data_IF_448252312966
#
_entry.id   IF_448252312966
#
_cell.length_a   1.000
_cell.length_b   1.000
_cell.length_c   1.000
_cell.angle_alpha   90.00
_cell.angle_beta   90.00
_cell.angle_gamma   90.00
#
_symmetry.space_group_name_H-M   'P 1'
#
loop_
_entity.id
_entity.type
_entity.pdbx_description
1 polymer ?
#
# COMPACT_ATOMS: atom_id res chain seq x y z
N UNK A 1 -26.55 -4.25 -10.34
CA UNK A 1 -26.30 -4.36 -8.74
C UNK A 1 -24.96 -4.51 -8.67
N UNK A 2 -23.73 -4.59 -9.16
CA UNK A 2 -22.52 -4.45 -9.11
C UNK A 2 -21.92 -2.85 -9.41
N UNK A 3 -22.43 -2.36 -10.39
CA UNK A 3 -22.38 -0.93 -10.74
C UNK A 3 -22.63 -0.01 -9.81
N UNK A 4 -24.28 0.00 -9.32
CA UNK A 4 -24.78 0.97 -8.60
C UNK A 4 -24.34 0.89 -7.25
N UNK A 5 -23.71 -0.73 -6.62
CA UNK A 5 -23.33 -0.54 -4.83
C UNK A 5 -21.96 -0.06 -5.43
N UNK A 6 -20.79 -1.10 -6.32
CA UNK A 6 -19.46 -0.63 -6.07
C UNK A 6 -19.28 0.76 -6.49
N UNK A 7 -19.85 1.61 -8.20
CA UNK A 7 -19.96 3.13 -8.31
C UNK A 7 -19.73 3.54 -6.63
N UNK A 8 -20.79 3.54 -6.06
CA UNK A 8 -20.60 4.52 -4.82
C UNK A 8 -19.68 4.56 -4.12
N UNK A 9 -19.32 3.40 -3.49
CA UNK A 9 -18.19 2.91 -2.56
C UNK A 9 -17.42 2.31 -2.84
N UNK A 10 -16.29 2.33 -3.34
CA UNK A 10 -15.33 2.03 -4.28
C UNK A 10 -14.05 0.81 -3.33
N UNK A 11 -13.67 1.42 -2.22
CA UNK A 11 -13.02 1.35 -0.89
C UNK A 11 -13.78 0.59 -0.07
N UNK A 12 -14.83 0.33 -0.09
CA UNK A 12 -15.17 0.64 1.40
C UNK A 12 -15.79 1.59 2.56
N UNK A 13 -15.26 2.47 2.26
CA UNK A 13 -14.76 3.76 3.16
C UNK A 13 -16.04 4.38 3.01
N UNK A 14 -16.58 4.59 1.74
CA UNK A 14 -17.92 5.30 1.17
C UNK A 14 -17.41 6.46 -0.31
N UNK A 15 -16.08 6.19 -0.25
CA UNK A 15 -15.56 6.93 -1.45
C UNK A 15 -15.73 6.44 -3.01
N UNK A 16 -17.01 7.21 -4.28
CA UNK A 16 -17.52 7.08 -5.25
C UNK A 16 -15.93 6.84 -6.05
N UNK A 17 -16.71 6.33 -7.34
CA UNK A 17 -15.56 5.98 -8.17
C UNK A 17 -15.10 7.39 -8.70
N UNK A 18 -15.57 8.20 -8.40
CA UNK A 18 -15.04 9.76 -9.22
C UNK A 18 -14.20 10.49 -8.22
N UNK A 19 -14.32 10.19 -7.10
CA UNK A 19 -13.26 10.22 -6.37
C UNK A 19 -12.34 9.81 -5.96
N UNK A 20 -12.20 8.55 -5.79
CA UNK A 20 -11.02 7.76 -5.98
C UNK A 20 -10.52 7.25 -7.65
N UNK A 21 -11.01 7.76 -8.66
CA UNK A 21 -10.35 7.90 -9.54
C UNK A 21 -9.50 9.47 -9.53
N UNK A 22 -10.09 10.60 -8.83
CA UNK A 22 -9.55 11.84 -8.92
C UNK A 22 -8.14 11.76 -7.69
N UNK A 23 -8.18 10.62 -6.87
CA UNK A 23 -6.94 10.64 -5.91
C UNK A 23 -5.74 9.62 -6.19
N UNK A 24 -6.27 8.69 -7.26
CA UNK A 24 -5.37 8.02 -8.39
C UNK A 24 -4.80 8.79 -9.45
N UNK A 25 -5.39 10.22 -10.12
CA UNK A 25 -4.87 10.59 -10.99
C UNK A 25 -4.02 11.95 -10.62
N UNK A 26 -3.95 12.51 -8.96
CA UNK A 26 -3.47 13.16 -8.38
C UNK A 26 -1.82 12.17 -8.00
N UNK A 27 -2.02 11.11 -7.40
CA UNK A 27 -0.79 10.60 -6.91
C UNK A 27 -0.47 9.76 -8.26
N UNK A 28 -1.00 9.82 -9.49
CA UNK A 28 -0.29 9.04 -10.74
C UNK A 28 0.70 10.35 -11.20
N UNK A 29 0.31 11.63 -10.95
CA UNK A 29 1.13 12.97 -11.53
C UNK A 29 2.03 13.46 -10.81
N UNK A 30 2.00 13.17 -9.20
CA UNK A 30 2.91 13.14 -8.48
C UNK A 30 4.10 12.84 -8.69
N UNK A 31 3.71 10.89 -8.42
CA UNK A 31 4.65 10.05 -8.72
C UNK A 31 5.12 9.28 -10.13
N UNK A 32 4.39 9.69 -11.30
CA UNK A 32 4.32 9.14 -12.19
C UNK A 32 3.80 7.99 -12.11
N UNK A 33 3.12 7.26 -11.35
CA UNK A 33 2.07 5.80 -11.43
C UNK A 33 1.55 6.10 -9.75
N UNK A 34 0.29 5.07 -9.94
CA UNK A 34 -0.08 4.46 -9.00
C UNK A 34 -1.02 3.46 -8.66
N UNK A 35 -0.94 2.35 -7.60
CA UNK A 35 -1.47 1.34 -7.57
C UNK A 35 -2.71 1.07 -7.08
N UNK A 36 -3.65 0.26 -7.48
CA UNK A 36 -4.84 -0.12 -6.95
C UNK A 36 -5.00 -1.78 -6.76
N UNK A 37 -4.82 -1.84 -5.25
CA UNK A 37 -4.89 -3.21 -5.03
C UNK A 37 -6.36 -3.53 -5.15
N UNK A 38 -6.39 -4.86 -5.58
CA UNK A 38 -7.80 -5.38 -5.12
C UNK A 38 -8.12 -6.20 -3.98
N UNK A 39 -8.98 -6.29 -3.04
CA UNK A 39 -8.69 -7.02 -2.11
C UNK A 39 -10.13 -7.47 -1.71
N UNK A 40 -10.68 -8.20 -0.86
CA UNK A 40 -11.85 -8.77 -0.77
C UNK A 40 -11.46 -9.19 1.09
N UNK A 41 -13.09 -8.74 1.98
CA UNK A 41 -12.84 -9.19 3.16
C UNK A 41 -12.94 -10.20 3.47
N UNK A 42 -12.27 -10.61 4.78
CA UNK A 42 -11.90 -11.78 5.22
C UNK A 42 -13.16 -13.06 5.78
N UNK A 43 -12.93 -14.13 5.35
CA UNK A 43 -14.36 -14.88 5.35
C UNK A 43 -15.18 -14.63 6.37
N UNK A 44 -16.29 -14.68 6.72
CA UNK A 44 -17.29 -14.31 7.08
C UNK A 44 -18.24 -16.01 7.94
N UNK A 45 -17.88 -16.80 7.26
CA UNK A 45 -18.94 -17.68 7.77
C UNK A 45 -20.14 -17.81 6.86
N UNK A 46 -20.37 -16.95 5.59
CA UNK A 46 -21.49 -16.40 4.60
C UNK A 46 -21.54 -18.39 4.28
N UNK A 47 -22.43 -18.76 3.86
CA UNK A 47 -22.77 -20.06 3.30
C UNK A 47 -23.31 -19.87 1.83
N UNK A 48 -24.07 -18.65 1.86
CA UNK A 48 -24.73 -18.62 0.21
C UNK A 48 -24.35 -16.71 -0.16
N UNK A 49 -24.37 -16.66 -1.63
CA UNK A 49 -24.15 -15.34 -2.13
C UNK A 49 -25.07 -14.47 -1.98
N UNK A 50 -26.49 -15.09 -1.34
CA UNK A 50 -27.32 -14.13 -0.88
C UNK A 50 -26.97 -13.60 0.67
N UNK A 51 -26.46 -14.13 1.38
CA UNK A 51 -25.45 -14.10 2.80
C UNK A 51 -24.35 -13.01 2.71
N UNK A 52 -23.30 -13.24 1.47
CA UNK A 52 -22.36 -12.00 1.20
C UNK A 52 -22.85 -11.22 0.87
N UNK A 53 -24.17 -10.96 0.33
CA UNK A 53 -24.44 -9.15 -0.39
C UNK A 53 -25.56 -8.90 0.92
N UNK A 54 -26.06 -9.56 2.02
CA UNK A 54 -26.60 -8.89 2.63
C UNK A 54 -25.67 -8.16 3.92
N UNK A 55 -24.59 -8.58 3.91
CA UNK A 55 -23.60 -8.66 4.60
C UNK A 55 -22.43 -7.30 3.94
N UNK A 56 -23.00 -6.73 2.89
CA UNK A 56 -22.53 -6.07 1.37
C UNK A 56 -21.10 -6.41 1.48
N UNK A 57 -20.48 -8.17 1.51
CA UNK A 57 -19.28 -8.35 1.12
C UNK A 57 -19.01 -8.15 0.00
N UNK A 58 -18.27 -7.93 -0.59
CA UNK A 58 -17.79 -7.44 -1.62
C UNK A 58 -15.66 -7.19 -2.41
N UNK A 59 -15.46 -7.46 -3.20
CA UNK A 59 -14.40 -6.95 -3.39
C UNK A 59 -14.64 -5.56 -3.44
N UNK A 60 -13.46 -4.33 -2.69
CA UNK A 60 -13.12 -3.07 -2.75
C UNK A 60 -11.91 -2.83 -3.03
N UNK A 61 -11.41 -1.29 -3.38
CA UNK A 61 -10.37 -1.23 -4.20
C UNK A 61 -9.23 -0.53 -3.11
N UNK A 62 -8.34 -0.62 -2.84
CA UNK A 62 -7.33 -0.26 -1.93
C UNK A 62 -6.25 1.25 -2.62
N UNK A 63 -6.05 2.26 -2.62
CA UNK A 63 -4.79 3.03 -2.91
C UNK A 63 -3.96 2.72 -2.00
N UNK A 64 -2.91 2.13 -3.47
CA UNK A 64 -1.22 1.46 -3.18
C UNK A 64 -0.68 3.07 -3.40
N UNK A 65 0.13 3.86 -2.42
CA UNK A 65 1.16 5.00 -2.83
C UNK A 65 2.53 4.15 -3.22
N UNK A 66 3.07 4.75 -4.68
CA UNK A 66 4.21 4.13 -4.83
C UNK A 66 5.66 4.16 -3.52
N UNK A 67 5.91 4.84 -2.74
CA UNK A 67 6.22 4.77 -1.58
C UNK A 67 6.33 3.93 -0.74
N UNK A 68 5.18 3.36 -0.96
CA UNK A 68 4.57 2.19 0.06
C UNK A 68 5.01 0.97 -0.72
N UNK A 69 5.32 0.31 -1.83
CA UNK A 69 6.01 -0.20 -2.40
C UNK A 69 7.51 -0.39 -2.38
N UNK A 70 7.63 -1.33 -1.57
CA UNK A 70 9.33 -1.50 -0.97
C UNK A 70 9.83 -2.43 -2.12
N UNK A 71 9.10 -3.05 -2.74
CA UNK A 71 9.79 -3.96 -3.93
C UNK A 71 9.05 -5.04 -4.81
N UNK A 72 9.50 -5.19 -5.72
CA UNK A 72 8.81 -6.73 -6.44
C UNK A 72 9.50 -7.15 -7.10
N UNK A 73 9.19 -8.41 -7.85
CA UNK A 73 10.02 -9.04 -8.72
C UNK A 73 8.81 -9.98 -9.80
N UNK A 74 9.48 -9.86 -10.41
CA UNK A 74 8.84 -10.24 -11.97
C UNK A 74 9.81 -11.37 -12.61
N UNK A 75 8.43 -12.40 -13.14
CA UNK A 75 8.89 -13.35 -14.17
C UNK A 75 9.49 -12.81 -15.40
N UNK A 76 10.87 -13.37 -15.87
CA UNK A 76 11.68 -12.57 -16.59
C UNK A 76 11.88 -14.02 -17.52
N UNK A 77 11.78 -15.71 -17.54
CA UNK A 77 11.78 -16.52 -18.22
C UNK A 77 9.97 -16.99 -18.78
N UNK A 78 9.02 -16.84 -18.26
CA UNK A 78 7.99 -17.59 -18.90
C UNK A 78 7.36 -16.32 -19.46
N UNK A 79 7.07 -15.47 -18.61
CA UNK A 79 6.18 -14.10 -19.01
C UNK A 79 6.53 -12.90 -19.22
N UNK A 80 7.21 -12.34 -19.93
CA UNK A 80 7.78 -10.55 -19.67
C UNK A 80 6.83 -9.65 -19.26
N UNK A 81 6.67 -9.56 -17.84
CA UNK A 81 5.98 -8.24 -17.15
C UNK A 81 5.29 -8.90 -16.15
N UNK A 82 5.27 -10.05 -16.19
CA UNK A 82 4.00 -10.73 -14.66
C UNK A 82 5.25 -10.29 -13.08
N UNK A 83 3.95 -9.83 -12.50
CA UNK A 83 4.61 -10.00 -10.99
C UNK A 83 4.33 -11.10 -10.60
N UNK A 84 5.31 -11.86 -9.84
CA UNK A 84 5.89 -12.74 -9.00
C UNK A 84 5.41 -12.89 -7.55
N UNK A 85 6.08 -11.29 -6.82
CA UNK A 85 6.08 -11.19 -5.80
C UNK A 85 5.48 -9.53 -5.67
N UNK A 86 5.04 -9.06 -5.07
CA UNK A 86 5.06 -7.46 -4.07
C UNK A 86 5.10 -7.63 -2.93
N UNK A 87 5.58 -6.23 -2.61
CA UNK A 87 5.97 -6.02 -0.73
C UNK A 87 5.13 -4.73 -0.69
N UNK A 88 4.36 -4.62 0.45
CA UNK A 88 3.61 -3.52 0.43
C UNK A 88 3.50 -3.25 1.82
N UNK A 89 4.39 -2.13 2.41
CA UNK A 89 4.47 -1.40 3.24
C UNK A 89 3.01 -0.66 4.13
N UNK A 90 2.27 -0.97 5.02
CA UNK A 90 1.08 -0.87 5.52
C UNK A 90 1.47 -0.42 6.97
N UNK A 91 0.43 0.19 7.86
CA UNK A 91 0.50 0.75 9.17
C UNK A 91 -0.58 0.04 9.63
N UNK A 92 -0.66 -0.54 10.85
CA UNK A 92 -1.75 -1.06 11.31
C UNK A 92 -2.11 -0.55 12.85
N UNK A 93 -3.41 -0.12 12.88
CA UNK A 93 -3.84 0.61 14.46
C UNK A 93 -4.52 -0.88 14.73
N UNK A 94 -3.47 -1.26 16.47
CA UNK A 94 -4.18 -1.80 17.19
C UNK A 94 -5.02 -1.52 18.36
N UNK A 95 -5.72 -1.85 18.92
CA UNK A 95 -6.26 -1.25 20.09
C UNK A 95 -5.49 -1.86 21.64
N UNK A 96 -4.55 -0.78 21.98
CA UNK A 96 -4.18 -0.95 23.25
C UNK A 96 -5.24 -0.68 24.70
N UNK A 97 -6.19 -1.36 25.36
CA UNK A 97 -6.78 -0.91 26.45
C UNK A 97 -7.71 -0.39 26.01
N UNK A 98 -8.43 0.56 26.77
CA UNK A 98 -9.92 0.79 26.47
C UNK A 98 -9.85 2.11 25.77
N UNK A 99 -8.72 2.88 25.75
CA UNK A 99 -8.51 4.57 25.21
C UNK A 99 -7.32 4.34 24.70
N UNK A 100 -6.78 3.48 24.54
CA UNK A 100 -5.48 3.77 23.80
C UNK A 100 -5.13 2.88 22.50
N UNK A 101 -4.25 3.18 21.23
CA UNK A 101 -3.78 2.53 20.15
C UNK A 101 -2.38 2.16 19.94
N UNK A 102 -2.17 1.41 19.54
CA UNK A 102 -0.69 1.25 18.79
C UNK A 102 -0.72 0.79 17.50
N UNK A 103 0.08 1.74 16.77
CA UNK A 103 0.60 1.56 15.77
C UNK A 103 1.84 0.75 15.59
N UNK A 104 1.41 -0.12 14.31
CA UNK A 104 2.56 -1.26 14.02
C UNK A 104 2.74 -0.74 12.48
N UNK A 105 3.91 -0.91 12.10
CA UNK A 105 4.60 -0.92 10.53
C UNK A 105 4.59 -2.48 9.99
N UNK A 106 3.74 -2.46 8.95
CA UNK A 106 4.07 -4.32 8.71
C UNK A 106 4.17 -4.32 7.34
N UNK A 107 4.68 -5.32 6.86
CA UNK A 107 4.95 -5.56 5.45
C UNK A 107 3.95 -6.17 4.68
N UNK A 108 3.10 -6.26 4.34
CA UNK A 108 2.41 -7.22 3.20
C UNK A 108 3.21 -7.99 1.55
N UNK A 109 3.58 -9.08 1.86
CA UNK A 109 4.14 -9.48 0.65
C UNK A 109 2.51 -10.73 0.42
N UNK A 110 2.66 -9.89 -0.98
CA UNK A 110 1.74 -10.75 -1.66
C UNK A 110 2.07 -11.45 -3.25
N UNK A 111 2.27 -12.81 -3.23
CA UNK A 111 2.14 -13.66 -4.57
C UNK A 111 1.00 -14.53 -4.97
N UNK A 112 1.73 -14.88 -6.40
CA UNK A 112 0.47 -15.59 -7.53
C UNK A 112 -0.72 -16.46 -6.25
N UNK A 113 -2.21 -16.43 -5.74
CA UNK A 113 -2.51 -17.16 -5.03
C UNK A 113 -2.41 -17.31 -3.52
N UNK A 114 -1.15 -16.57 -3.24
CA UNK A 114 -1.06 -16.45 -1.30
C UNK A 114 -1.06 -14.95 -1.30
N UNK A 115 -1.30 -14.45 0.18
CA UNK A 115 -0.52 -13.39 0.85
C UNK A 115 0.30 -13.78 2.10
N UNK A 116 0.71 -13.10 2.57
CA UNK A 116 1.69 -12.96 4.20
C UNK A 116 1.80 -11.44 4.72
N UNK A 117 1.31 -11.33 6.07
CA UNK A 117 1.91 -9.85 6.22
C UNK A 117 2.52 -10.11 7.88
N UNK A 118 3.70 -9.67 7.83
CA UNK A 118 4.79 -9.65 8.53
C UNK A 118 4.55 -8.37 9.46
N UNK A 119 4.66 -7.64 10.84
CA UNK A 119 4.61 -7.33 11.32
C UNK A 119 6.37 -6.70 12.43
N UNK A 120 6.77 -5.65 12.29
CA UNK A 120 7.89 -5.63 13.09
C UNK A 120 7.67 -5.43 14.98
N UNK A 121 7.95 -6.17 15.05
CA UNK A 121 8.50 -5.97 16.75
C UNK A 121 8.50 -4.76 17.40
N UNK A 122 8.05 -4.10 18.08
CA UNK A 122 8.16 -2.67 18.90
C UNK A 122 9.59 -2.80 19.30
N UNK A 123 10.34 -2.32 18.70
CA UNK A 123 12.06 -1.96 19.51
C UNK A 123 11.80 -1.45 20.69
N UNK A 124 11.88 -1.68 21.88
CA UNK A 124 11.90 -1.21 22.92
C UNK A 124 13.02 0.12 23.09
N UNK A 125 12.84 0.86 22.97
CA UNK A 125 14.02 1.84 23.15
C UNK A 125 14.38 1.79 24.72
N UNK A 126 15.35 1.11 24.95
CA UNK A 126 15.58 1.32 26.29
C UNK A 126 16.49 2.67 26.24
N UNK A 127 15.39 3.54 26.96
CA UNK A 127 15.87 5.06 27.45
C UNK A 127 16.80 4.91 28.36
N UNK A 128 18.31 4.49 27.87
CA UNK A 128 19.23 4.59 28.55
C UNK A 128 20.08 5.87 29.12
N UNK A 129 19.44 6.79 29.92
CA UNK A 129 20.12 7.81 30.41
C UNK A 129 18.94 9.29 30.74
N UNK A 130 19.51 9.79 31.91
CA UNK A 130 18.51 11.08 32.43
C UNK A 130 18.62 12.26 31.44
N UNK A 131 19.10 11.93 30.17
CA UNK A 131 18.73 12.87 29.55
C UNK A 131 18.14 12.42 27.75
N UNK A 132 16.57 12.50 27.31
CA UNK A 132 16.64 11.99 26.38
C UNK A 132 17.67 12.89 25.21
N UNK A 133 18.63 12.54 24.67
CA UNK A 133 19.35 12.58 23.36
C UNK A 133 18.84 11.34 22.40
N UNK A 134 18.30 11.89 21.56
CA UNK A 134 18.16 10.74 19.89
C UNK A 134 19.62 10.11 19.74
N UNK A 135 19.26 8.59 20.34
CA UNK A 135 20.83 8.30 19.67
C UNK A 135 20.73 8.36 18.53
N UNK A 136 22.51 8.66 17.94
CA UNK A 136 23.17 8.60 16.78
C UNK A 136 22.51 7.60 15.65
N UNK A 137 22.21 8.42 14.57
CA UNK A 137 22.11 7.55 13.50
C UNK A 137 23.26 7.24 12.94
N UNK A 138 23.07 5.86 13.85
CA UNK A 138 24.08 4.90 13.81
C UNK A 138 22.80 4.05 13.09
N UNK A 139 23.26 4.05 11.80
CA UNK A 139 22.45 3.08 10.86
C UNK A 139 23.24 1.67 10.72
N UNK A 140 23.71 0.89 11.79
CA UNK A 140 24.39 -0.10 11.67
C UNK A 140 23.52 -0.96 12.62
N UNK A 141 22.62 -2.24 11.56
CA UNK A 141 22.89 -3.51 11.92
C UNK A 141 20.99 -3.99 13.26
N UNK A 142 20.48 -2.80 12.82
CA UNK A 142 18.95 -3.06 13.87
C UNK A 142 18.29 -4.23 12.41
N UNK A 143 18.66 -5.91 12.35
CA UNK A 143 17.59 -6.67 11.79
C UNK A 143 16.02 -6.56 12.46
N UNK A 144 15.69 -5.49 11.64
CA UNK A 144 14.22 -5.60 12.50
C UNK A 144 13.76 -7.21 12.23
N UNK A 145 13.28 -7.51 13.35
CA UNK A 145 12.36 -8.99 13.54
C UNK A 145 11.27 -8.62 13.17
N UNK A 146 10.90 -9.70 11.79
CA UNK A 146 9.37 -9.80 11.61
C UNK A 146 8.69 -10.94 11.82
N UNK A 147 8.02 -10.63 12.92
CA UNK A 147 6.74 -11.91 12.51
C UNK A 147 5.76 -11.83 12.35
N UNK A 148 5.87 -13.06 11.51
CA UNK A 148 4.39 -13.72 10.63
C UNK A 148 2.94 -13.68 11.53
N UNK A 149 2.14 -12.33 11.48
CA UNK A 149 0.70 -12.02 11.94
C UNK A 149 -0.37 -12.85 11.14
N UNK A 150 -0.21 -12.81 9.60
CA UNK A 150 -1.09 -13.07 8.80
C UNK A 150 -1.00 -13.77 8.01
N UNK A 151 -1.49 -14.62 7.41
CA UNK A 151 -1.50 -15.19 5.79
C UNK A 151 -2.85 -15.41 5.31
N UNK A 152 -3.51 -15.93 4.30
CA UNK A 152 -4.15 -16.59 3.38
C UNK A 152 -3.94 -16.93 1.90
N UNK A 153 -4.33 -17.57 1.97
CA UNK A 153 -4.85 -17.83 -0.10
C UNK A 153 -5.79 -17.91 -0.77
N UNK A 154 -5.64 -17.17 -1.85
CA UNK A 154 -6.89 -16.96 -2.79
C UNK A 154 -6.32 -17.30 -4.21
N UNK A 155 -7.84 -17.54 -4.98
CA UNK A 155 -8.13 -18.51 -6.34
C UNK A 155 -7.46 -17.63 -7.26
N UNK A 156 -6.81 -16.67 -7.48
CA UNK A 156 -6.49 -15.43 -8.82
C UNK A 156 -4.84 -16.11 -8.70
N UNK A 157 -4.50 -16.76 -9.89
CA UNK A 157 -3.12 -16.79 -10.58
C UNK A 157 -2.31 -15.98 -10.45
N UNK A 158 -3.00 -14.82 -10.26
CA UNK A 158 -2.33 -13.24 -10.54
C UNK A 158 -2.00 -12.61 -9.37
N UNK A 159 -1.11 -11.53 -9.35
CA UNK A 159 -1.11 -10.49 -7.96
C UNK A 159 -2.01 -9.53 -8.02
N UNK A 160 -3.39 -9.51 -7.69
CA UNK A 160 -4.43 -8.56 -7.81
C UNK A 160 -4.37 -6.88 -7.58
N UNK A 161 -3.07 -6.32 -8.29
CA UNK A 161 -2.17 -4.85 -7.95
C UNK A 161 -2.19 -4.55 -10.01
N UNK A 162 -2.97 -3.68 -9.47
CA UNK A 162 -3.02 -2.58 -10.86
C UNK A 162 -2.45 -1.10 -10.76
N UNK A 163 -1.15 -1.27 -11.85
CA UNK A 163 -0.68 0.14 -11.84
C UNK A 163 -1.18 0.96 -13.32
N UNK A 164 -1.47 2.14 -12.59
CA UNK A 164 -1.61 3.08 -13.02
C UNK A 164 -0.97 4.01 -13.57
N UNK A 165 -0.63 4.26 -14.77
CA UNK A 165 0.88 5.36 -15.17
C UNK A 165 0.75 6.22 -15.68
N UNK A 166 0.37 7.74 -15.42
CA UNK A 166 0.91 9.09 -16.14
C UNK A 166 1.75 9.25 -17.13
N UNK A 167 2.86 8.44 -17.24
CA UNK A 167 4.24 8.22 -17.86
C UNK A 167 5.00 7.33 -17.75
N UNK A 168 4.86 5.75 -18.30
CA UNK A 168 5.38 4.92 -18.05
C UNK A 168 6.44 4.63 -18.91
N UNK A 169 7.61 4.30 -17.92
CA UNK A 169 9.25 3.91 -18.24
C UNK A 169 9.47 2.69 -18.66
N UNK A 170 9.12 2.04 -17.29
CA UNK A 170 8.76 0.12 -17.41
C UNK A 170 8.36 -0.33 -16.74
N UNK A 171 7.76 -1.56 -15.76
CA UNK A 171 6.97 -2.12 -14.98
C UNK A 171 7.21 -1.72 -14.01
N UNK A 172 6.39 -1.31 -13.25
CA UNK A 172 6.25 -0.52 -12.08
C UNK A 172 7.29 0.59 -11.76
N UNK A 173 7.72 1.38 -12.89
CA UNK A 173 8.10 2.61 -12.85
C UNK A 173 8.11 3.43 -13.64
N UNK A 174 7.90 4.78 -13.32
CA UNK A 174 7.37 5.74 -14.50
C UNK A 174 8.61 7.46 -13.90
N UNK A 175 8.07 8.00 -15.09
CA UNK A 175 8.44 9.37 -14.77
C UNK A 175 7.48 10.32 -14.59
N UNK A 176 7.37 10.83 -13.03
CA UNK A 176 6.27 11.90 -12.63
C UNK A 176 6.46 12.99 -13.99
N UNK A 177 5.31 13.22 -14.44
CA UNK A 177 5.00 14.36 -15.67
C UNK A 177 5.15 15.77 -14.66
N UNK A 178 4.96 16.17 -13.68
CA UNK A 178 5.37 16.88 -12.86
C UNK A 178 6.74 17.39 -12.44
N UNK A 179 7.60 16.45 -12.64
CA UNK A 179 8.83 16.71 -12.07
C UNK A 179 9.67 17.98 -12.51
N UNK A 180 9.69 17.84 -13.88
CA UNK A 180 10.38 19.24 -14.52
C UNK A 180 9.55 20.76 -14.16
N UNK A 181 8.63 20.84 -13.91
CA UNK A 181 8.06 21.62 -13.02
C UNK A 181 8.33 22.75 -11.46
N UNK A 182 8.29 21.13 -11.50
CA UNK A 182 8.77 21.14 -9.85
C UNK A 182 10.11 21.64 -9.74
N UNK A 183 10.81 21.39 -10.56
CA UNK A 183 12.44 21.97 -10.52
C UNK A 183 12.50 23.27 -11.02
N UNK A 184 11.86 23.53 -12.00
CA UNK A 184 11.64 24.91 -12.27
C UNK A 184 11.17 25.91 -11.07
N UNK A 185 9.96 25.25 -10.68
CA UNK A 185 9.66 26.29 -9.02
C UNK A 185 10.79 26.58 -8.18
N UNK A 186 11.44 25.08 -7.59
CA UNK A 186 11.97 25.24 -6.77
C UNK A 186 13.85 26.23 -7.41
N UNK A 187 14.00 26.56 -8.73
CA UNK A 187 15.03 27.09 -9.17
C UNK A 187 14.77 28.66 -9.28
N UNK A 188 13.59 28.83 -9.37
CA UNK A 188 12.67 30.51 -9.28
C UNK A 188 12.95 30.63 -7.58
N UNK A 189 12.15 29.71 -6.60
CA UNK A 189 12.36 30.18 -5.67
C UNK A 189 13.41 30.64 -5.23
N UNK A 190 14.81 29.85 -5.60
CA UNK A 190 16.21 29.93 -4.78
C UNK A 190 16.82 31.56 -5.15
N UNK A 191 16.52 31.44 -6.39
CA UNK A 191 16.99 33.12 -7.18
C UNK A 191 16.62 34.26 -6.92
N UNK A 192 15.11 34.10 -5.98
CA UNK A 192 14.38 34.87 -5.23
C UNK A 192 14.53 35.34 -3.73
N UNK A 193 15.39 34.43 -3.11
CA UNK A 193 16.20 34.16 -1.61
C UNK A 193 17.97 34.98 -1.56
N UNK A 194 18.33 35.16 -3.12
CA UNK A 194 19.33 35.64 -3.13
C UNK A 194 19.47 37.06 -3.41
#
# INVERSE_FOLDING_TARGET
>A
YWTDVFNKDVDGCGSDLDEYARRLLICALTYGHCHTLVDFPAPSGARSLAEERALNRRPYWIEVDPTNVYGWRLDREANYGNLTQVRIGEKAVVPDGEFGEKVYDQVRVIEPGRYRVFRQEEQKAEMQGPFPYPASFDQSDATAEYELVESGDFSLGQIPLVTIYANKTDTMTSKPPLLDIAHLNLAHYQRQAD
#
